data_IF_589445628471
#
_entry.id   IF_589445628471
#
_cell.length_a   1.000
_cell.length_b   1.000
_cell.length_c   1.000
_cell.angle_alpha   90.00
_cell.angle_beta   90.00
_cell.angle_gamma   90.00
#
_symmetry.space_group_name_H-M   'P 1'
#
loop_
_entity.id
_entity.type
_entity.pdbx_description
1 polymer ?
#
# COMPACT_ATOMS: atom_id res chain seq x y z
N UNK A 1 -62.65 63.34 -0.91
CA UNK A 1 -61.22 62.35 -0.88
C UNK A 1 -60.91 64.11 -1.55
N UNK A 2 -59.55 64.34 -0.80
CA UNK A 2 -59.10 65.27 -1.57
C UNK A 2 -57.85 64.92 -2.73
N UNK A 3 -57.85 65.38 -3.51
CA UNK A 3 -56.88 65.19 -5.20
C UNK A 3 -55.56 65.22 -4.39
N UNK A 4 -54.94 65.72 -3.58
CA UNK A 4 -53.14 65.59 -3.01
C UNK A 4 -53.51 63.97 -2.11
N UNK A 5 -54.45 63.53 -1.84
CA UNK A 5 -54.41 62.64 -0.80
C UNK A 5 -54.56 61.17 -1.82
N UNK A 6 -55.25 61.06 -3.17
CA UNK A 6 -55.26 60.32 -4.19
C UNK A 6 -54.06 60.14 -4.72
N UNK A 7 -52.94 61.28 -5.10
CA UNK A 7 -51.81 61.52 -5.68
C UNK A 7 -50.70 60.89 -4.96
N UNK A 8 -50.75 60.96 -3.42
CA UNK A 8 -50.04 60.21 -2.51
C UNK A 8 -49.83 58.53 -2.50
N UNK A 9 -51.42 58.03 -2.36
CA UNK A 9 -51.53 56.65 -2.16
C UNK A 9 -51.43 55.96 -3.90
N UNK A 10 -51.36 56.85 -4.68
CA UNK A 10 -50.77 56.87 -6.45
C UNK A 10 -49.12 56.22 -6.10
N UNK A 11 -48.45 57.55 -5.71
CA UNK A 11 -47.15 57.60 -5.40
C UNK A 11 -46.24 56.17 -4.28
N UNK A 12 -47.33 55.71 -3.59
CA UNK A 12 -46.82 54.97 -2.71
C UNK A 12 -47.56 53.64 -3.28
N UNK A 13 -48.22 53.48 -4.31
CA UNK A 13 -48.49 52.08 -5.05
C UNK A 13 -47.15 52.07 -5.70
N UNK A 14 -46.61 52.73 -6.60
CA UNK A 14 -45.81 53.10 -7.19
C UNK A 14 -44.42 52.49 -6.97
N UNK A 15 -43.93 53.18 -5.84
CA UNK A 15 -42.65 52.87 -4.94
C UNK A 15 -42.86 51.24 -4.16
N UNK A 16 -43.68 50.87 -4.24
CA UNK A 16 -44.21 49.13 -3.70
C UNK A 16 -44.08 48.43 -4.77
N UNK A 17 -44.33 48.92 -6.15
CA UNK A 17 -44.82 48.02 -7.28
C UNK A 17 -42.90 48.04 -7.63
N UNK A 18 -42.16 49.32 -7.66
CA UNK A 18 -40.83 49.21 -7.80
C UNK A 18 -40.26 48.54 -6.81
N UNK A 19 -40.39 48.05 -6.09
CA UNK A 19 -39.57 47.53 -5.10
C UNK A 19 -39.93 45.94 -4.68
N UNK A 20 -41.03 45.68 -5.02
CA UNK A 20 -40.99 44.61 -5.61
C UNK A 20 -40.82 43.54 -6.84
N UNK A 21 -40.25 44.74 -7.95
CA UNK A 21 -39.67 44.14 -8.90
C UNK A 21 -37.99 43.88 -8.52
N UNK A 22 -37.99 45.20 -7.94
CA UNK A 22 -36.10 45.23 -7.32
C UNK A 22 -36.16 44.33 -6.38
N UNK A 23 -36.77 43.87 -5.79
CA UNK A 23 -36.61 42.40 -4.63
C UNK A 23 -36.96 41.29 -4.94
N UNK A 24 -37.29 41.08 -6.16
CA UNK A 24 -37.85 39.69 -6.99
C UNK A 24 -36.50 39.18 -6.93
N UNK A 25 -36.61 37.80 -6.53
CA UNK A 25 -35.76 36.46 -6.80
C UNK A 25 -35.44 36.65 -8.21
N UNK A 26 -33.96 36.66 -8.60
CA UNK A 26 -34.15 35.76 -10.19
C UNK A 26 -34.15 34.47 -10.51
N UNK A 27 -34.83 34.13 -11.76
CA UNK A 27 -35.04 32.85 -11.99
C UNK A 27 -33.78 31.95 -11.90
N UNK A 28 -32.88 32.07 -12.07
CA UNK A 28 -32.02 31.09 -12.04
C UNK A 28 -31.60 30.98 -10.26
N UNK A 29 -31.75 31.95 -9.10
CA UNK A 29 -31.88 31.72 -8.08
C UNK A 29 -33.00 30.64 -7.25
N UNK A 30 -34.34 31.02 -7.94
CA UNK A 30 -35.59 30.15 -7.92
C UNK A 30 -35.07 28.63 -7.89
N UNK A 31 -34.73 28.08 -9.61
CA UNK A 31 -34.20 27.15 -9.99
C UNK A 31 -33.01 26.52 -8.95
N UNK A 32 -31.80 27.59 -9.09
CA UNK A 32 -30.91 26.85 -7.84
C UNK A 32 -31.72 26.32 -6.42
N UNK A 33 -32.67 26.99 -5.70
CA UNK A 33 -33.03 26.82 -4.55
C UNK A 33 -34.16 25.94 -4.69
N UNK A 34 -34.92 25.22 -5.68
CA UNK A 34 -35.90 24.02 -6.20
C UNK A 34 -35.09 23.03 -6.28
N UNK A 35 -33.54 23.14 -6.99
CA UNK A 35 -32.37 22.01 -7.27
C UNK A 35 -32.05 21.76 -5.56
N UNK A 36 -31.76 22.34 -5.16
CA UNK A 36 -31.24 21.90 -3.74
C UNK A 36 -32.20 21.44 -2.77
N UNK A 37 -33.58 21.99 -2.40
CA UNK A 37 -34.69 21.14 -2.08
C UNK A 37 -34.48 19.66 -2.31
N UNK A 38 -35.20 19.38 -3.76
CA UNK A 38 -34.91 18.11 -4.53
C UNK A 38 -34.06 17.29 -4.31
N UNK A 39 -32.76 17.58 -4.11
CA UNK A 39 -31.48 17.24 -3.81
C UNK A 39 -31.70 16.51 -1.81
N UNK A 40 -32.28 17.24 -1.28
CA UNK A 40 -32.38 16.92 0.12
C UNK A 40 -33.79 16.01 0.09
N UNK A 41 -34.76 16.34 -0.29
CA UNK A 41 -35.46 15.16 -0.37
C UNK A 41 -35.31 14.12 -1.07
N UNK A 42 -34.41 14.06 -1.80
CA UNK A 42 -33.87 12.40 -2.02
C UNK A 42 -32.52 11.89 -1.57
N UNK A 43 -31.88 12.60 -0.90
CA UNK A 43 -30.98 12.54 0.22
C UNK A 43 -32.05 11.82 1.76
N UNK A 44 -32.75 12.19 2.06
CA UNK A 44 -33.48 12.10 3.02
C UNK A 44 -34.16 10.44 2.90
N UNK A 45 -34.61 10.08 1.53
CA UNK A 45 -35.50 8.94 0.98
C UNK A 45 -34.27 7.41 1.04
N UNK A 46 -32.91 8.03 0.50
CA UNK A 46 -32.37 7.16 0.27
C UNK A 46 -31.40 6.41 2.19
N UNK A 47 -31.45 8.09 2.98
CA UNK A 47 -31.39 7.30 4.31
C UNK A 47 -32.49 6.70 4.95
N UNK A 48 -33.51 7.04 4.41
CA UNK A 48 -35.09 6.22 4.99
C UNK A 48 -35.07 4.68 4.41
N UNK A 49 -34.01 4.47 3.10
CA UNK A 49 -34.24 2.97 2.48
C UNK A 49 -33.25 2.20 2.98
N UNK A 50 -31.61 3.27 3.35
CA UNK A 50 -31.03 2.62 4.06
C UNK A 50 -30.96 2.00 5.25
N UNK A 51 -31.73 3.12 6.04
CA UNK A 51 -31.99 2.48 7.96
C UNK A 51 -32.94 1.83 7.52
N UNK A 52 -34.02 1.32 6.36
CA UNK A 52 -34.77 0.43 6.20
C UNK A 52 -33.94 -1.14 5.88
N UNK A 53 -33.17 -0.67 4.96
CA UNK A 53 -32.36 -1.95 4.62
C UNK A 53 -31.60 -2.44 5.62
N UNK A 54 -30.75 -1.63 6.86
CA UNK A 54 -29.95 -1.81 7.63
C UNK A 54 -31.22 -2.70 8.63
N UNK A 55 -32.56 -2.03 8.73
CA UNK A 55 -33.00 -2.53 9.99
C UNK A 55 -33.80 -4.13 9.14
N UNK A 56 -33.70 -4.33 8.08
CA UNK A 56 -33.87 -5.59 7.51
C UNK A 56 -32.87 -6.50 7.55
N UNK A 57 -31.27 -6.04 7.59
CA UNK A 57 -30.61 -6.85 7.86
C UNK A 57 -30.21 -7.10 8.78
N UNK A 58 -30.22 -6.41 9.69
CA UNK A 58 -30.21 -7.16 11.29
C UNK A 58 -31.20 -7.87 11.39
N UNK A 59 -32.76 -7.59 11.20
CA UNK A 59 -33.85 -8.55 11.66
C UNK A 59 -33.93 -10.23 10.30
N UNK A 60 -32.77 -10.01 9.36
CA UNK A 60 -32.31 -11.50 8.89
C UNK A 60 -31.19 -11.74 9.52
N UNK A 61 -30.35 -11.11 10.32
CA UNK A 61 -29.08 -11.89 11.23
C UNK A 61 -29.82 -12.33 12.42
N UNK A 62 -31.22 -12.38 12.65
CA UNK A 62 -31.57 -13.01 13.70
C UNK A 62 -32.26 -14.58 13.84
N UNK A 63 -32.63 -14.50 12.27
CA UNK A 63 -33.54 -15.47 11.97
C UNK A 63 -32.91 -16.78 11.31
N UNK A 64 -32.19 -16.14 10.51
CA UNK A 64 -31.12 -17.17 9.57
C UNK A 64 -29.96 -17.83 10.82
N UNK A 65 -29.68 -17.83 11.83
CA UNK A 65 -28.58 -18.61 12.91
C UNK A 65 -28.70 -19.99 13.15
N UNK A 66 -29.63 -20.39 12.58
CA UNK A 66 -30.07 -21.96 13.41
C UNK A 66 -30.09 -23.20 12.62
N UNK A 67 -30.13 -22.71 10.95
CA UNK A 67 -30.28 -23.28 10.06
C UNK A 67 -29.52 -23.33 8.79
N UNK A 68 -28.58 -22.48 8.47
CA UNK A 68 -28.00 -22.31 7.40
C UNK A 68 -26.16 -22.59 7.74
N UNK A 69 -25.61 -22.25 8.64
CA UNK A 69 -24.27 -22.71 9.31
C UNK A 69 -24.15 -24.16 9.36
N UNK A 70 -24.90 -25.26 9.13
CA UNK A 70 -24.69 -26.75 9.01
C UNK A 70 -23.98 -27.10 7.48
N UNK A 71 -24.89 -26.08 6.29
CA UNK A 71 -24.25 -26.56 5.11
C UNK A 71 -23.64 -25.74 4.30
N UNK A 72 -22.93 -24.81 4.77
CA UNK A 72 -22.37 -23.59 4.04
C UNK A 72 -20.67 -23.89 5.12
N UNK A 73 -20.95 -23.96 5.95
CA UNK A 73 -19.65 -24.55 7.21
C UNK A 73 -18.75 -25.55 6.25
N UNK A 74 -19.39 -26.90 5.84
CA UNK A 74 -18.62 -27.91 5.39
C UNK A 74 -17.96 -27.98 3.99
N UNK A 75 -18.66 -27.02 3.51
CA UNK A 75 -18.33 -27.14 1.72
C UNK A 75 -17.20 -25.95 1.71
N UNK A 76 -17.55 -24.57 2.43
CA UNK A 76 -16.15 -23.96 2.93
C UNK A 76 -14.12 -24.48 3.52
N UNK A 77 -14.88 -25.11 4.31
CA UNK A 77 -13.80 -25.89 5.24
C UNK A 77 -13.46 -27.21 4.42
N UNK A 78 -14.49 -27.70 3.26
CA UNK A 78 -13.72 -28.74 3.10
C UNK A 78 -12.72 -28.10 1.65
N UNK A 79 -13.42 -26.99 1.01
CA UNK A 79 -12.68 -26.08 -0.24
C UNK A 79 -11.42 -25.25 0.29
N UNK A 80 -11.33 -24.88 1.86
CA UNK A 80 -10.02 -24.60 1.93
C UNK A 80 -9.35 -25.84 2.71
N UNK A 81 -9.59 -26.57 3.31
CA UNK A 81 -8.57 -27.54 3.44
C UNK A 81 -7.61 -27.89 2.48
N UNK A 82 -8.86 -28.52 1.60
CA UNK A 82 -8.24 -29.23 -0.14
C UNK A 82 -7.35 -27.82 -0.60
N UNK A 83 -7.59 -26.64 -0.46
CA UNK A 83 -6.42 -25.86 -0.90
C UNK A 83 -5.07 -25.51 0.36
N UNK A 84 -5.67 -25.85 1.07
CA UNK A 84 -3.97 -26.10 2.17
C UNK A 84 -3.44 -27.51 1.90
N UNK A 85 -3.95 -28.47 1.64
CA UNK A 85 -3.60 -29.61 0.91
C UNK A 85 -2.54 -29.38 -0.11
N UNK A 86 -3.21 -28.75 -0.61
CA UNK A 86 -2.63 -29.04 -2.36
C UNK A 86 -1.23 -27.26 -2.25
N UNK A 87 -1.50 -26.42 -1.41
CA UNK A 87 0.04 -25.94 -1.17
C UNK A 87 0.49 -26.73 -0.38
N UNK A 88 0.63 -27.69 0.42
CA UNK A 88 1.72 -28.17 0.77
C UNK A 88 2.48 -29.06 -0.07
N UNK A 89 1.46 -30.11 -0.76
CA UNK A 89 2.06 -30.86 -1.89
C UNK A 89 2.47 -29.60 -2.61
N UNK A 90 2.18 -28.52 -3.06
CA UNK A 90 2.92 -27.48 -3.85
C UNK A 90 4.08 -27.20 -3.57
N UNK A 91 4.49 -27.00 -2.52
CA UNK A 91 5.66 -26.50 -1.79
C UNK A 91 6.46 -27.37 -1.18
N UNK A 92 6.20 -28.26 -0.97
CA UNK A 92 6.84 -29.73 0.34
C UNK A 92 7.39 -28.93 1.76
N UNK A 93 8.81 -28.72 1.89
CA UNK A 93 8.92 -28.73 2.92
C UNK A 93 8.67 -26.39 3.66
N UNK A 94 8.25 -26.26 2.74
CA UNK A 94 7.88 -24.75 2.86
C UNK A 94 5.95 -24.64 2.65
N UNK A 95 5.38 -25.45 2.38
CA UNK A 95 4.20 -25.57 2.30
C UNK A 95 3.10 -24.96 3.56
N UNK A 96 3.67 -25.26 5.03
CA UNK A 96 3.08 -25.15 5.94
C UNK A 96 3.23 -23.57 6.05
N UNK A 97 4.60 -22.56 5.89
CA UNK A 97 4.41 -20.97 5.47
C UNK A 97 3.58 -20.75 4.19
N UNK A 98 3.13 -21.17 3.36
CA UNK A 98 2.21 -20.97 2.72
C UNK A 98 1.03 -20.62 2.81
N UNK A 99 0.54 -21.05 4.01
CA UNK A 99 -1.17 -20.85 4.49
C UNK A 99 -0.64 -19.86 6.00
N UNK A 100 -1.18 -18.78 6.11
CA UNK A 100 -1.38 -17.83 6.86
C UNK A 100 -2.30 -16.60 6.50
N UNK A 101 -2.30 -15.58 7.29
CA UNK A 101 -2.72 -14.30 7.23
C UNK A 101 -1.70 -13.07 7.09
N UNK A 102 -1.89 -12.21 6.04
CA UNK A 102 -0.68 -11.08 5.91
C UNK A 102 -1.01 -10.22 7.00
N UNK A 103 0.00 -10.16 7.73
CA UNK A 103 0.03 -9.16 8.63
C UNK A 103 1.11 -7.86 8.82
N UNK A 104 0.69 -7.03 9.35
CA UNK A 104 2.10 -5.63 9.39
C UNK A 104 2.82 -5.09 10.77
N UNK A 105 4.11 -5.47 10.43
CA UNK A 105 5.17 -4.79 11.72
C UNK A 105 5.91 -4.06 11.16
N UNK A 106 5.30 -2.71 11.95
CA UNK A 106 5.84 -1.25 11.39
C UNK A 106 7.75 -1.27 12.30
N UNK A 107 8.92 -0.98 11.82
CA UNK A 107 9.83 -0.43 12.60
C UNK A 107 10.29 1.10 11.69
N UNK A 108 10.41 2.11 12.70
CA UNK A 108 11.00 3.20 12.40
C UNK A 108 12.07 3.99 13.40
N UNK A 109 12.30 4.98 13.25
CA UNK A 109 13.49 5.89 13.98
C UNK A 109 12.97 7.61 13.37
N UNK A 110 13.55 8.29 14.30
CA UNK A 110 13.27 9.98 13.96
C UNK A 110 13.33 9.98 12.40
N UNK A 111 13.76 9.51 11.41
CA UNK A 111 13.80 9.72 10.41
C UNK A 111 13.34 9.19 9.35
N UNK A 112 13.22 7.76 9.07
CA UNK A 112 12.05 6.64 8.36
C UNK A 112 11.30 6.11 9.14
N UNK A 113 9.99 5.52 8.62
CA UNK A 113 9.17 4.51 8.97
C UNK A 113 9.02 3.51 8.39
N UNK A 114 8.93 2.34 8.55
CA UNK A 114 8.80 1.65 7.43
C UNK A 114 7.71 0.01 8.15
N UNK A 115 7.25 0.06 6.81
CA UNK A 115 5.81 -1.04 7.33
C UNK A 115 5.99 -2.12 6.60
N UNK A 116 6.54 -3.60 7.18
CA UNK A 116 6.85 -4.71 6.77
C UNK A 116 5.46 -5.65 6.78
N UNK A 117 5.36 -6.45 5.78
CA UNK A 117 4.27 -7.50 5.35
C UNK A 117 5.08 -8.76 5.93
N UNK A 118 4.41 -9.67 6.55
CA UNK A 118 4.79 -11.06 6.92
C UNK A 118 4.47 -11.61 5.41
N UNK A 119 3.67 -11.22 4.71
CA UNK A 119 3.77 -11.80 3.43
C UNK A 119 4.96 -11.30 2.31
N UNK A 120 5.79 -12.36 2.23
CA UNK A 120 7.28 -12.27 1.37
C UNK A 120 8.02 -11.52 2.33
N UNK A 121 7.94 -11.49 3.89
CA UNK A 121 8.72 -10.90 4.76
C UNK A 121 9.51 -9.43 4.25
N UNK A 122 8.62 -8.27 3.58
CA UNK A 122 9.08 -7.41 2.51
C UNK A 122 8.66 -6.43 2.99
N UNK A 123 9.41 -5.64 2.71
CA UNK A 123 8.76 -4.09 3.03
C UNK A 123 7.64 -3.74 1.71
N UNK A 124 6.43 -3.37 2.44
CA UNK A 124 4.88 -2.58 2.13
C UNK A 124 4.73 -1.45 1.73
N UNK A 125 5.55 -0.35 2.59
CA UNK A 125 5.84 0.81 2.83
C UNK A 125 6.43 1.97 3.38
N UNK A 126 7.10 2.69 2.57
CA UNK A 126 8.46 3.64 3.56
C UNK A 126 7.87 4.93 3.30
N UNK A 127 8.06 5.56 4.17
CA UNK A 127 7.81 6.85 4.84
C UNK A 127 9.04 7.75 5.35
N UNK A 128 9.24 8.96 4.68
CA UNK A 128 9.80 9.47 5.53
C UNK A 128 9.66 10.62 5.96
N UNK A 129 9.94 10.33 7.43
CA UNK A 129 9.32 11.41 8.13
C UNK A 129 9.73 12.90 8.27
N UNK A 130 10.74 13.49 7.92
CA UNK A 130 11.36 14.85 7.67
C UNK A 130 10.58 15.43 6.50
N UNK A 131 10.17 14.96 5.80
CA UNK A 131 9.68 15.44 3.87
C UNK A 131 7.83 15.32 3.59
N UNK A 132 7.47 15.60 3.09
CA UNK A 132 6.16 16.16 2.70
C UNK A 132 6.25 16.64 1.18
N UNK A 133 5.11 15.50 0.05
CA UNK A 133 5.00 15.87 -1.34
C UNK A 133 4.46 17.30 -1.35
N UNK A 134 4.55 18.35 -2.48
CA UNK A 134 3.98 19.24 -2.80
C UNK A 134 2.51 19.73 -2.37
N UNK A 135 1.81 18.65 -2.20
CA UNK A 135 0.39 19.01 -1.23
C UNK A 135 0.14 18.79 0.17
N UNK A 136 1.56 19.10 0.66
CA UNK A 136 1.64 18.70 2.27
C UNK A 136 1.21 17.35 2.81
N UNK A 137 1.04 15.74 1.94
CA UNK A 137 0.78 14.74 2.25
C UNK A 137 2.14 14.74 3.12
N UNK A 138 2.34 13.19 3.71
CA UNK A 138 3.18 12.91 4.00
C UNK A 138 4.06 11.90 3.10
N UNK A 139 5.37 11.95 2.45
CA UNK A 139 6.08 11.83 1.70
C UNK A 139 6.25 9.78 2.34
N UNK A 140 5.66 9.96 0.88
CA UNK A 140 6.03 8.08 1.25
C UNK A 140 6.77 7.43 0.04
N UNK A 141 7.76 6.87 -0.41
CA UNK A 141 8.58 6.47 -1.21
C UNK A 141 7.84 6.03 -2.16
N UNK A 142 7.14 4.69 -1.58
CA UNK A 142 6.14 3.53 -2.16
C UNK A 142 5.23 2.81 -1.36
N UNK A 143 4.06 2.41 -1.46
CA UNK A 143 3.25 2.06 -0.45
C UNK A 143 2.15 0.62 -1.40
N UNK A 144 1.99 -0.29 -0.93
CA UNK A 144 0.98 -1.04 -1.43
C UNK A 144 1.30 -2.15 -2.00
N UNK A 145 0.69 -3.17 -2.18
CA UNK A 145 0.82 -4.66 -2.98
C UNK A 145 1.42 -5.01 -4.27
N UNK A 146 1.26 -3.76 -4.65
CA UNK A 146 2.09 -3.88 -6.43
C UNK A 146 3.67 -3.90 -6.26
N UNK A 147 3.81 -3.63 -4.86
CA UNK A 147 5.65 -3.57 -5.22
C UNK A 147 6.14 -5.07 -4.72
N UNK A 148 7.00 -5.29 -4.83
CA UNK A 148 7.51 -6.68 -4.71
C UNK A 148 9.27 -6.90 -4.39
N UNK A 149 9.37 -7.15 -3.44
CA UNK A 149 10.92 -7.58 -2.75
C UNK A 149 11.07 -8.88 -2.04
N UNK A 150 11.48 -9.55 -3.05
CA UNK A 150 11.55 -10.99 -2.23
C UNK A 150 12.56 -12.25 -3.28
N UNK A 151 12.99 -12.85 -2.58
CA UNK A 151 13.86 -13.90 -3.19
C UNK A 151 13.62 -15.41 -3.73
N UNK A 152 13.71 -15.58 -5.67
CA UNK A 152 13.69 -16.56 -6.48
C UNK A 152 14.46 -17.80 -6.06
N UNK A 153 14.57 -18.73 -5.81
CA UNK A 153 15.79 -20.27 -5.85
C UNK A 153 15.13 -21.46 -5.97
N UNK A 154 16.02 -22.23 -6.42
CA UNK A 154 15.88 -23.68 -6.15
C UNK A 154 15.39 -24.67 -4.98
N UNK A 155 14.54 -25.21 -4.64
CA UNK A 155 14.94 -26.27 -3.52
C UNK A 155 13.90 -27.28 -3.64
N UNK A 156 14.74 -28.34 -3.10
CA UNK A 156 13.86 -29.70 -3.68
C UNK A 156 13.24 -30.19 -5.12
N UNK A 157 14.24 -29.47 -6.06
CA UNK A 157 13.77 -29.36 -7.71
C UNK A 157 12.74 -28.32 -7.48
N UNK A 158 12.46 -27.58 -6.73
CA UNK A 158 11.56 -26.79 -7.09
C UNK A 158 11.69 -25.40 -6.86
N UNK A 159 10.86 -24.26 -7.94
CA UNK A 159 11.10 -23.20 -7.69
C UNK A 159 11.08 -22.02 -6.72
N UNK A 160 11.13 -22.01 -5.56
CA UNK A 160 10.56 -21.67 -4.81
C UNK A 160 10.48 -19.93 -4.69
N UNK A 161 9.47 -19.00 -4.53
CA UNK A 161 9.52 -17.43 -4.59
C UNK A 161 9.16 -17.52 -3.17
N UNK A 162 9.82 -15.99 -2.25
CA UNK A 162 9.30 -16.02 -0.71
C UNK A 162 8.19 -15.04 -0.52
N UNK A 163 8.10 -14.14 -2.12
CA UNK A 163 6.90 -13.67 -1.95
C UNK A 163 5.19 -14.29 -1.90
N UNK A 164 5.64 -15.89 -2.18
CA UNK A 164 4.80 -16.51 -2.16
C UNK A 164 4.22 -17.09 -0.55
N UNK A 165 4.80 -16.73 0.19
CA UNK A 165 4.94 -17.66 1.83
C UNK A 165 4.98 -15.92 2.96
N UNK A 166 4.22 -16.53 3.83
CA UNK A 166 4.04 -15.91 5.40
C UNK A 166 5.07 -15.94 6.20
N UNK A 167 6.17 -15.04 6.42
CA UNK A 167 7.06 -15.33 7.56
C UNK A 167 6.50 -14.69 9.02
N UNK A 168 7.24 -15.32 9.98
CA UNK A 168 6.71 -15.49 10.94
C UNK A 168 7.78 -14.12 11.87
N UNK A 169 6.92 -12.98 12.34
CA UNK A 169 7.87 -12.12 13.45
C UNK A 169 8.50 -12.54 14.24
N UNK A 170 9.69 -13.00 14.57
CA UNK A 170 10.73 -13.06 15.83
C UNK A 170 10.21 -12.22 17.09
N UNK A 171 9.12 -11.71 17.46
CA UNK A 171 8.82 -11.20 18.79
C UNK A 171 7.20 -11.38 18.69
N UNK A 172 6.95 -10.40 20.00
CA UNK A 172 5.48 -9.53 20.20
C UNK A 172 5.18 -8.87 19.78
N UNK A 173 5.61 -7.35 19.33
CA UNK A 173 5.85 -6.51 18.90
C UNK A 173 5.39 -6.44 17.43
N UNK A 174 4.22 -5.47 17.46
CA UNK A 174 3.59 -5.06 15.54
C UNK A 174 4.49 -3.74 15.76
N UNK A 175 4.97 -3.21 17.05
CA UNK A 175 5.62 -1.60 16.59
C UNK A 175 7.17 -1.72 17.13
N UNK A 176 7.88 -1.52 16.53
CA UNK A 176 9.39 -1.03 16.55
C UNK A 176 9.98 0.22 16.64
N UNK A 177 10.88 0.84 17.74
CA UNK A 177 11.13 2.27 17.81
C UNK A 177 12.77 2.20 17.69
N UNK A 178 13.42 3.10 17.48
CA UNK A 178 14.73 2.97 17.12
C UNK A 178 15.18 4.33 17.81
N UNK A 179 14.92 4.89 18.63
CA UNK A 179 15.13 6.38 19.49
C UNK A 179 16.64 6.46 19.75
N UNK A 180 16.82 5.37 20.59
CA UNK A 180 18.53 5.68 21.40
C UNK A 180 19.42 4.48 20.86
N UNK A 181 18.69 3.86 21.13
CA UNK A 181 19.71 2.39 20.18
C UNK A 181 19.07 1.91 18.85
N UNK A 182 20.23 1.12 18.15
CA UNK A 182 19.52 0.34 17.30
C UNK A 182 19.35 -0.93 17.29
N UNK A 183 17.81 -0.97 16.62
CA UNK A 183 16.49 -1.97 17.23
C UNK A 183 16.24 -2.78 16.01
N UNK A 184 16.52 -4.07 16.02
CA UNK A 184 16.24 -5.22 14.87
C UNK A 184 14.97 -6.12 14.86
N UNK A 185 14.35 -5.92 13.81
CA UNK A 185 12.69 -7.05 13.31
C UNK A 185 13.71 -8.46 12.62
N UNK A 186 13.53 -9.48 13.43
CA UNK A 186 14.12 -10.37 12.37
C UNK A 186 12.47 -11.36 12.13
N UNK A 187 12.32 -11.89 10.52
CA UNK A 187 11.25 -12.82 10.50
C UNK A 187 11.54 -14.01 9.69
N UNK A 188 10.92 -14.94 10.32
CA UNK A 188 11.51 -16.50 9.77
C UNK A 188 10.19 -17.16 8.90
N UNK A 189 11.20 -17.79 7.94
CA UNK A 189 10.21 -18.34 6.62
C UNK A 189 10.62 -19.85 6.89
N UNK A 190 9.84 -20.56 7.52
CA UNK A 190 10.01 -21.98 7.95
C UNK A 190 9.95 -23.04 6.70
N UNK A 191 10.67 -24.04 6.95
CA UNK A 191 11.14 -24.63 6.05
C UNK A 191 11.22 -26.21 6.61
N UNK A 192 10.12 -26.67 7.39
CA UNK A 192 10.24 -27.74 8.49
C UNK A 192 11.08 -27.46 9.66
N UNK A 193 11.41 -28.88 10.76
CA UNK A 193 12.00 -28.14 12.16
C UNK A 193 13.15 -28.08 11.93
N UNK A 194 13.69 -27.25 12.53
CA UNK A 194 15.16 -26.09 12.67
C UNK A 194 15.40 -26.01 11.08
N UNK A 195 14.79 -26.17 10.22
CA UNK A 195 15.28 -25.30 8.86
C UNK A 195 14.61 -24.04 8.51
N UNK A 196 15.00 -22.78 8.34
CA UNK A 196 14.22 -21.55 7.80
C UNK A 196 15.24 -20.34 7.47
N UNK A 197 14.52 -19.69 6.78
CA UNK A 197 15.11 -18.50 5.97
C UNK A 197 14.60 -17.35 6.85
N UNK A 198 15.89 -16.60 7.65
CA UNK A 198 15.55 -15.49 8.38
C UNK A 198 15.76 -14.08 7.76
N UNK A 199 14.87 -13.50 7.83
CA UNK A 199 15.33 -12.16 7.19
C UNK A 199 15.37 -10.74 8.50
N UNK A 200 16.67 -10.35 8.67
CA UNK A 200 16.46 -9.22 9.43
C UNK A 200 17.23 -7.95 9.38
N UNK A 201 16.24 -7.15 9.55
CA UNK A 201 16.10 -5.91 9.36
C UNK A 201 16.63 -4.42 10.95
N UNK A 202 17.58 -4.16 10.49
CA UNK A 202 18.01 -3.28 11.52
C UNK A 202 18.41 -1.67 11.58
N UNK A 203 17.23 -0.95 11.98
CA UNK A 203 17.02 0.47 11.72
C UNK A 203 18.34 0.91 13.07
N UNK A 204 18.86 2.45 12.97
CA UNK A 204 19.42 2.68 13.59
C UNK A 204 19.12 4.22 13.72
N UNK A 205 19.60 4.75 14.92
CA UNK A 205 18.45 6.08 15.20
C UNK A 205 19.59 7.34 14.32
N UNK A 206 18.95 8.26 13.74
CA UNK A 206 19.48 9.01 12.89
C UNK A 206 20.14 8.92 11.36
N UNK A 207 19.38 7.66 11.04
CA UNK A 207 20.05 7.46 9.65
C UNK A 207 18.51 7.16 9.00
N UNK A 208 18.85 7.16 7.67
CA UNK A 208 18.00 6.62 6.47
C UNK A 208 18.30 5.27 5.80
N UNK A 209 19.55 4.91 6.70
CA UNK A 209 20.02 3.31 6.07
C UNK A 209 19.12 2.80 6.86
N UNK A 210 18.96 1.11 6.37
CA UNK A 210 18.23 0.13 6.73
C UNK A 210 19.29 -1.23 6.34
N UNK A 211 19.55 -1.91 7.28
CA UNK A 211 20.59 -2.91 7.52
C UNK A 211 19.46 -4.17 7.11
N UNK A 212 19.84 -4.51 6.07
CA UNK A 212 19.04 -5.99 5.59
C UNK A 212 19.96 -6.90 5.39
N UNK A 213 19.93 -8.09 6.56
CA UNK A 213 20.67 -9.93 6.54
C UNK A 213 19.93 -10.73 6.43
N UNK A 214 20.39 -11.71 5.56
CA UNK A 214 19.92 -12.76 5.14
C UNK A 214 20.52 -13.95 5.64
N UNK A 215 20.01 -14.59 6.13
CA UNK A 215 20.45 -15.78 6.86
C UNK A 215 19.47 -17.30 6.35
N UNK A 216 20.15 -18.32 5.96
CA UNK A 216 19.48 -19.66 5.43
C UNK A 216 20.67 -20.65 6.50
N UNK A 217 19.33 -20.75 7.71
CA UNK A 217 19.73 -21.89 8.96
C UNK A 217 18.89 -23.33 8.42
N UNK A 218 19.84 -24.28 8.54
CA UNK A 218 19.71 -25.74 8.50
C UNK A 218 19.05 -26.18 6.58
N UNK A 219 19.27 -25.27 5.85
CA UNK A 219 18.98 -25.28 4.81
C UNK A 219 20.02 -26.06 3.25
N UNK A 220 21.04 -26.55 4.35
CA UNK A 220 21.92 -27.30 2.96
C UNK A 220 21.35 -28.97 2.21
N UNK A 221 20.41 -29.49 2.75
CA UNK A 221 19.70 -30.52 2.50
C UNK A 221 18.47 -30.05 1.59
N UNK A 222 17.95 -29.09 1.72
CA UNK A 222 16.94 -28.45 0.73
C UNK A 222 16.99 -27.69 -0.52
N UNK A 223 18.19 -26.82 -0.30
CA UNK A 223 19.14 -25.92 -1.25
C UNK A 223 19.99 -26.69 -2.08
N UNK A 224 19.86 -26.81 -3.09
CA UNK A 224 20.93 -28.13 -3.96
C UNK A 224 21.95 -27.14 -3.81
N UNK A 225 23.36 -28.25 -3.24
CA UNK A 225 24.88 -27.49 -3.26
C UNK A 225 24.91 -26.87 -4.51
N UNK A 226 24.68 -27.26 -5.39
CA UNK A 226 24.84 -26.43 -7.47
C UNK A 226 24.50 -24.90 -7.38
N UNK A 227 23.49 -24.99 -6.47
CA UNK A 227 23.28 -23.91 -6.86
C UNK A 227 24.59 -22.65 -6.00
N UNK A 228 24.70 -21.87 -6.97
CA UNK A 228 25.67 -20.86 -6.61
C UNK A 228 24.93 -19.56 -6.51
N UNK A 229 23.97 -19.16 -6.96
CA UNK A 229 23.19 -17.98 -6.74
C UNK A 229 21.70 -18.10 -6.16
N UNK A 230 21.34 -17.17 -5.77
CA UNK A 230 19.81 -16.87 -5.38
C UNK A 230 19.51 -15.34 -5.92
N UNK A 231 18.06 -15.64 -6.74
CA UNK A 231 17.85 -13.84 -7.56
C UNK A 231 16.76 -13.33 -6.41
N UNK A 232 17.60 -12.17 -6.79
CA UNK A 232 16.57 -11.26 -5.87
C UNK A 232 15.67 -10.49 -6.87
N UNK A 233 14.69 -10.04 -6.75
CA UNK A 233 13.76 -9.56 -7.35
C UNK A 233 13.12 -8.55 -6.69
N UNK A 234 13.34 -6.78 -7.44
CA UNK A 234 12.87 -5.91 -6.07
C UNK A 234 12.46 -5.16 -7.58
N UNK A 235 10.96 -5.03 -7.01
CA UNK A 235 10.21 -3.71 -7.96
C UNK A 235 9.73 -2.76 -7.45
N UNK A 236 9.14 -2.11 -7.92
CA UNK A 236 8.82 -0.90 -6.94
C UNK A 236 7.47 -0.23 -7.93
N UNK A 237 6.43 0.35 -7.94
CA UNK A 237 5.44 0.98 -8.04
C UNK A 237 5.85 2.30 -7.52
N UNK A 238 6.38 3.35 -8.45
CA UNK A 238 6.87 5.18 -7.75
C UNK A 238 5.95 5.78 -8.05
N UNK A 239 5.30 6.16 -6.87
CA UNK A 239 4.03 7.49 -7.19
C UNK A 239 5.17 8.71 -6.95
N UNK A 240 3.64 9.37 -8.12
CA UNK A 240 4.32 10.76 -8.45
C UNK A 240 4.37 11.40 -6.79
N UNK A 241 5.40 12.39 -6.75
CA UNK A 241 6.05 12.83 -5.44
C UNK A 241 6.12 14.44 -5.31
N UNK A 242 6.54 14.91 -6.85
CA UNK A 242 6.08 16.34 -7.33
C UNK A 242 5.05 16.70 -8.18
N UNK A 243 4.80 18.14 -7.91
CA UNK A 243 4.14 18.93 -8.75
C UNK A 243 3.96 18.32 -10.54
N UNK A 244 5.36 18.03 -10.98
CA UNK A 244 5.50 18.78 -12.16
C UNK A 244 5.46 16.63 -12.94
N UNK A 245 4.70 16.01 -13.17
CA UNK A 245 4.88 14.56 -13.80
C UNK A 245 5.78 14.71 -14.96
N UNK A 246 5.87 15.63 -15.86
CA UNK A 246 6.58 15.68 -16.65
C UNK A 246 8.49 15.81 -16.50
N UNK A 247 8.81 16.42 -15.22
CA UNK A 247 10.56 16.55 -15.05
C UNK A 247 10.47 15.36 -14.18
N UNK A 248 9.45 14.96 -12.99
CA UNK A 248 9.32 13.55 -12.29
C UNK A 248 10.19 12.86 -13.56
N UNK A 249 9.19 12.73 -14.36
CA UNK A 249 9.39 11.55 -15.23
C UNK A 249 10.57 11.58 -15.76
N UNK A 250 11.27 12.63 -16.09
CA UNK A 250 12.66 13.11 -17.10
C UNK A 250 13.83 12.53 -15.59
N UNK A 251 13.78 12.58 -14.67
CA UNK A 251 14.26 12.71 -13.87
C UNK A 251 14.62 11.30 -12.94
N UNK A 252 13.73 10.32 -13.43
CA UNK A 252 13.28 9.17 -12.62
C UNK A 252 13.90 8.07 -13.72
N UNK A 253 14.49 7.04 -13.08
CA UNK A 253 15.11 6.22 -13.81
C UNK A 253 15.55 5.04 -12.72
N UNK A 254 16.44 3.99 -13.71
CA UNK A 254 17.15 2.95 -12.88
C UNK A 254 18.50 3.28 -12.77
N UNK A 255 19.35 3.93 -11.81
CA UNK A 255 20.73 3.66 -12.06
C UNK A 255 21.44 2.56 -11.41
N UNK A 256 22.53 2.80 -11.53
CA UNK A 256 24.00 1.15 -10.98
C UNK A 256 25.04 1.66 -11.06
N UNK A 257 25.74 1.30 -10.51
CA UNK A 257 27.74 1.29 -10.18
C UNK A 257 27.80 0.10 -10.80
N UNK A 258 29.12 0.15 -11.58
CA UNK A 258 30.00 -1.23 -11.38
C UNK A 258 30.75 -1.05 -10.44
N UNK A 259 31.22 -1.97 -9.84
CA UNK A 259 32.35 -2.47 -8.81
C UNK A 259 33.62 -1.64 -8.90
N UNK A 260 34.38 -1.31 -10.10
CA UNK A 260 35.29 -0.40 -10.38
C UNK A 260 35.19 0.30 -11.59
N UNK A 261 33.84 0.99 -11.66
CA UNK A 261 33.57 2.08 -12.56
C UNK A 261 32.79 3.02 -12.27
N UNK A 262 32.60 3.53 -13.62
CA UNK A 262 31.54 4.61 -13.28
C UNK A 262 30.00 4.32 -13.18
N UNK A 263 29.37 5.50 -12.67
CA UNK A 263 27.63 4.92 -12.81
C UNK A 263 26.99 4.95 -14.16
N UNK A 264 26.20 4.25 -14.22
CA UNK A 264 25.40 3.85 -15.76
C UNK A 264 23.91 3.96 -14.97
N UNK A 265 23.31 4.06 -16.35
CA UNK A 265 21.65 4.29 -16.00
C UNK A 265 20.71 3.50 -17.42
N UNK A 266 19.43 2.95 -17.04
CA UNK A 266 18.61 2.81 -18.09
C UNK A 266 18.22 3.87 -18.36
N UNK A 267 17.52 4.01 -20.05
CA UNK A 267 16.95 5.39 -20.55
C UNK A 267 15.34 5.67 -19.78
N UNK A 268 15.76 6.76 -19.33
CA UNK A 268 14.44 7.55 -18.21
C UNK A 268 13.30 7.70 -20.06
N UNK A 269 13.61 8.03 -20.53
CA UNK A 269 12.56 8.20 -22.02
C UNK A 269 12.00 7.03 -22.93
N UNK A 270 12.20 5.86 -22.70
CA UNK A 270 11.73 4.68 -23.04
C UNK A 270 10.47 4.22 -22.29
N UNK A 271 9.71 3.48 -22.92
CA UNK A 271 8.51 3.12 -22.50
C UNK A 271 8.32 1.38 -21.84
N UNK A 272 9.47 1.11 -22.23
CA UNK A 272 10.11 -0.13 -21.26
C UNK A 272 11.71 -0.32 -22.06
N UNK A 273 12.77 -0.63 -21.20
CA UNK A 273 14.23 -0.65 -21.08
C UNK A 273 14.54 -1.81 -20.45
N UNK A 274 15.37 -2.96 -20.66
CA UNK A 274 16.16 -3.72 -20.08
C UNK A 274 17.31 -3.91 -20.38
N UNK A 275 18.58 -4.18 -19.60
CA UNK A 275 19.80 -4.23 -19.27
C UNK A 275 20.13 -5.56 -18.74
N UNK A 276 21.18 -6.59 -19.18
CA UNK A 276 21.67 -7.53 -18.36
C UNK A 276 23.29 -7.24 -18.63
N UNK A 277 23.40 -6.80 -17.19
CA UNK A 277 24.89 -7.01 -16.69
C UNK A 277 26.13 -8.07 -16.40
N UNK A 278 26.84 -8.39 -17.09
CA UNK A 278 27.88 -9.58 -16.79
C UNK A 278 28.78 -9.20 -16.04
N UNK A 279 29.03 -7.89 -15.57
CA UNK A 279 30.07 -7.31 -14.35
C UNK A 279 29.39 -7.11 -12.97
N UNK A 280 30.15 -7.11 -12.16
CA UNK A 280 29.66 -7.06 -10.91
C UNK A 280 29.38 -5.80 -10.50
N UNK A 281 28.28 -5.43 -9.48
CA UNK A 281 27.50 -4.32 -9.54
C UNK A 281 27.57 -3.75 -8.27
N UNK A 282 28.06 -2.26 -7.75
CA UNK A 282 28.23 -1.73 -6.57
C UNK A 282 26.82 -1.43 -5.94
N UNK A 283 25.95 -0.89 -6.52
CA UNK A 283 25.00 -0.57 -5.95
C UNK A 283 23.79 -0.94 -7.19
N UNK A 284 22.37 -0.21 -6.87
CA UNK A 284 21.37 -0.79 -7.72
C UNK A 284 20.31 0.15 -7.03
N UNK A 285 20.28 1.27 -7.88
CA UNK A 285 18.99 2.23 -7.29
C UNK A 285 17.86 2.73 -8.14
N UNK A 286 16.89 2.88 -7.64
CA UNK A 286 15.41 3.62 -8.50
C UNK A 286 15.07 5.28 -7.40
N UNK A 287 16.12 5.75 -8.73
CA UNK A 287 16.14 7.84 -8.28
C UNK A 287 14.67 7.82 -8.80
N UNK A 288 14.53 8.65 -7.96
CA UNK A 288 13.19 9.75 -8.74
C UNK A 288 13.56 11.31 -8.98
N UNK A 289 12.91 11.79 -8.73
CA UNK A 289 12.96 13.69 -8.61
C UNK A 289 13.15 13.74 -6.88
N UNK A 290 14.91 14.27 -6.83
CA UNK A 290 15.30 14.15 -5.44
C UNK A 290 15.55 13.35 -4.90
N UNK A 291 14.64 12.22 -4.63
CA UNK A 291 14.43 11.06 -3.51
C UNK A 291 15.48 9.50 -4.27
N UNK A 292 16.03 8.72 -3.47
CA UNK A 292 16.06 7.60 -4.03
C UNK A 292 15.96 6.54 -3.35
N UNK A 293 15.62 5.19 -3.44
CA UNK A 293 15.60 3.61 -2.72
C UNK A 293 16.80 3.23 -3.40
N UNK A 294 17.96 2.48 -2.95
CA UNK A 294 19.14 2.03 -3.28
C UNK A 294 19.11 0.70 -1.96
N UNK A 295 20.03 -0.36 -3.10
CA UNK A 295 20.49 -0.86 -2.34
C UNK A 295 21.74 -1.52 -2.60
N UNK A 296 22.73 -1.51 -1.55
CA UNK A 296 24.31 -1.88 -1.32
C UNK A 296 24.43 -2.51 -0.99
N UNK A 297 25.23 -4.03 -1.57
CA UNK A 297 25.49 -5.14 -1.05
C UNK A 297 26.85 -4.90 -0.02
N UNK A 298 27.16 -5.28 0.94
CA UNK A 298 28.66 -5.13 1.54
C UNK A 298 30.06 -5.35 0.45
N UNK A 299 30.15 -5.86 -0.74
CA UNK A 299 31.09 -6.21 -1.37
C UNK A 299 30.44 -5.87 -2.77
N UNK A 300 29.38 -6.81 -3.50
CA UNK A 300 29.09 -6.58 -4.42
C UNK A 300 27.85 -7.49 -4.92
N UNK A 301 27.62 -7.27 -5.79
CA UNK A 301 26.50 -8.24 -7.00
C UNK A 301 27.26 -9.14 -7.80
#
# INVERSE_FOLDING_TARGET
>A
MDRNQIIGILLIAAILIGYMVFTAPSKEEIEAARQEQLRQDSISKVEEEIAKQKALELSTLENDSVSRDQFIANDSTIADSMRQDQLIEKFASFGESAIGENKFVTIENDLLKLTISTKGGRPYSVQLKNYQTHDSLPLVLFNGDENEFGMTFFAENRKISTNEFFFEPMGSSSSIVANKSKESLSLRLRAGEGKYIEYTYTIVPGSYLLDFDIHFVGMDQLISKNNSYIDLNWYVNMPGLEKGKTWENQYSGIFYKHFQDEVDWLTETSASDKESISTKVKWIAFKQQFFSSIILPRMYF
#
